data_IF_161451841583
#
_entry.id   IF_161451841583
#
_cell.length_a   1.000
_cell.length_b   1.000
_cell.length_c   1.000
_cell.angle_alpha   90.00
_cell.angle_beta   90.00
_cell.angle_gamma   90.00
#
_symmetry.space_group_name_H-M   'P 1'
#
loop_
_entity.id
_entity.type
_entity.pdbx_description
1 polymer ?
#
# COMPACT_ATOMS: atom_id res chain seq x y z
N UNK A 1 -14.14 15.42 -28.38
CA UNK A 1 -13.11 16.51 -28.16
C UNK A 1 -13.07 17.14 -26.64
N UNK A 2 -12.30 17.10 -26.30
CA UNK A 2 -11.83 17.63 -24.70
C UNK A 2 -13.36 18.46 -24.36
N UNK A 3 -14.01 18.28 -23.39
CA UNK A 3 -14.62 19.73 -22.86
C UNK A 3 -14.16 20.22 -22.25
N UNK A 4 -13.50 21.37 -22.41
CA UNK A 4 -12.69 22.55 -21.65
C UNK A 4 -13.35 23.27 -21.08
N UNK A 5 -14.91 23.67 -21.20
CA UNK A 5 -15.91 24.64 -20.57
C UNK A 5 -16.30 24.03 -19.44
N UNK A 6 -16.79 23.03 -19.27
CA UNK A 6 -16.76 22.01 -18.53
C UNK A 6 -16.12 22.10 -17.07
N UNK A 7 -14.85 21.45 -17.84
CA UNK A 7 -14.15 21.22 -16.65
C UNK A 7 -12.96 22.79 -16.67
N UNK A 8 -12.98 24.07 -16.85
CA UNK A 8 -12.81 25.29 -16.10
C UNK A 8 -13.87 25.91 -15.52
N UNK A 9 -15.14 25.23 -15.43
CA UNK A 9 -16.06 25.39 -14.72
C UNK A 9 -16.37 25.18 -13.12
N UNK A 10 -16.21 23.60 -13.64
CA UNK A 10 -15.70 22.77 -12.59
C UNK A 10 -14.19 22.85 -11.31
N UNK A 11 -13.40 23.50 -12.26
CA UNK A 11 -12.09 24.13 -11.43
C UNK A 11 -12.24 25.58 -10.84
N UNK A 12 -12.67 26.25 -11.56
CA UNK A 12 -13.56 27.79 -10.57
C UNK A 12 -14.31 27.59 -9.43
N UNK A 13 -15.49 26.73 -9.68
CA UNK A 13 -15.98 26.20 -8.73
C UNK A 13 -15.41 25.55 -7.23
N UNK A 14 -14.10 24.80 -7.38
CA UNK A 14 -13.15 24.50 -6.48
C UNK A 14 -11.72 25.13 -6.29
N UNK A 15 -11.77 26.63 -6.63
CA UNK A 15 -10.21 27.47 -6.62
C UNK A 15 -9.24 26.74 -7.12
N UNK A 16 -9.39 26.42 -8.54
CA UNK A 16 -8.20 25.48 -8.66
C UNK A 16 -8.01 25.80 -10.23
N UNK A 17 -8.81 27.05 -10.90
CA UNK A 17 -8.53 27.80 -12.37
C UNK A 17 -6.86 27.69 -12.54
N UNK A 18 -6.08 27.62 -11.47
CA UNK A 18 -4.66 27.89 -11.86
C UNK A 18 -3.98 26.88 -13.12
N UNK A 19 -4.91 25.25 -12.99
CA UNK A 19 -4.14 24.17 -13.49
C UNK A 19 -4.16 24.66 -14.76
N UNK A 20 -5.07 25.19 -15.38
CA UNK A 20 -5.21 25.74 -17.08
C UNK A 20 -4.65 26.83 -17.26
N UNK A 21 -3.72 27.23 -16.77
CA UNK A 21 -2.86 28.75 -16.68
C UNK A 21 -1.99 28.75 -18.09
N UNK A 22 -1.55 27.29 -18.53
CA UNK A 22 -0.34 27.15 -19.34
C UNK A 22 -1.03 26.16 -20.25
N UNK A 23 -2.37 26.53 -20.39
CA UNK A 23 -2.96 24.96 -21.86
C UNK A 23 -2.82 25.86 -22.58
N UNK A 24 -2.39 26.68 -23.13
CA UNK A 24 -2.24 27.26 -24.59
C UNK A 24 -0.56 27.05 -24.63
N UNK A 25 -0.24 26.47 -23.75
CA UNK A 25 1.59 26.32 -24.34
C UNK A 25 1.51 25.08 -24.26
N UNK A 26 0.63 24.12 -24.53
CA UNK A 26 0.57 22.59 -24.67
C UNK A 26 0.29 21.96 -25.84
N UNK A 27 1.28 21.12 -26.33
CA UNK A 27 0.62 20.26 -27.57
C UNK A 27 -0.32 19.59 -27.41
N UNK A 28 -0.86 19.11 -28.52
CA UNK A 28 -2.00 18.42 -28.14
C UNK A 28 -2.54 16.89 -27.78
N UNK A 29 -1.02 16.43 -27.64
CA UNK A 29 -1.06 15.34 -26.62
C UNK A 29 -0.63 15.16 -25.25
N UNK A 30 0.01 16.39 -24.72
CA UNK A 30 -0.40 16.44 -23.34
C UNK A 30 -1.53 17.69 -23.20
N UNK A 31 -2.15 18.51 -24.00
CA UNK A 31 -3.91 18.73 -23.50
C UNK A 31 -4.62 17.55 -22.78
N UNK A 32 -4.49 15.75 -24.46
CA UNK A 32 -5.10 14.66 -23.91
C UNK A 32 -4.48 14.44 -21.86
N UNK A 33 -3.51 14.38 -22.00
CA UNK A 33 -3.09 13.89 -20.92
C UNK A 33 -3.63 14.88 -19.46
N UNK A 34 -3.39 16.04 -19.58
CA UNK A 34 -3.54 16.95 -18.94
C UNK A 34 -5.07 16.28 -18.12
N UNK A 35 -6.18 16.26 -19.51
CA UNK A 35 -7.57 16.68 -19.59
C UNK A 35 -7.78 15.00 -18.96
N UNK A 36 -7.29 13.96 -18.82
CA UNK A 36 -7.57 12.91 -18.57
C UNK A 36 -7.29 12.79 -16.78
N UNK A 37 -6.04 13.75 -16.60
CA UNK A 37 -5.72 13.38 -14.82
C UNK A 37 -6.47 14.74 -14.24
N UNK A 38 -7.40 15.63 -15.05
CA UNK A 38 -7.93 16.56 -14.09
C UNK A 38 -9.11 15.66 -14.01
N UNK A 39 -10.01 14.86 -15.02
CA UNK A 39 -11.02 14.41 -15.05
C UNK A 39 -10.87 13.53 -13.67
N UNK A 40 -9.19 12.58 -13.37
CA UNK A 40 -9.53 11.13 -12.74
C UNK A 40 -9.43 12.36 -11.55
N UNK A 41 -9.34 13.06 -10.66
CA UNK A 41 -9.60 14.43 -9.70
C UNK A 41 -11.17 14.55 -9.37
N UNK A 42 -10.86 13.85 -8.00
CA UNK A 42 -12.38 14.47 -7.37
C UNK A 42 -11.94 15.69 -6.60
N UNK A 43 -12.22 17.07 -7.26
CA UNK A 43 -11.74 18.42 -6.46
C UNK A 43 -12.30 18.47 -5.39
N UNK A 44 -13.63 18.19 -5.10
CA UNK A 44 -14.29 18.35 -3.94
C UNK A 44 -14.06 17.28 -2.83
N UNK A 45 -13.58 16.51 -3.19
CA UNK A 45 -13.07 15.40 -1.96
C UNK A 45 -11.54 15.82 -1.63
N UNK A 46 -10.92 16.46 -2.47
CA UNK A 46 -9.61 16.74 -2.38
C UNK A 46 -10.01 17.96 -1.33
N UNK A 47 -10.74 19.02 -1.90
CA UNK A 47 -10.95 20.20 -0.70
C UNK A 47 -10.74 19.75 0.79
N UNK A 48 -11.67 18.90 0.85
CA UNK A 48 -12.27 18.62 2.19
C UNK A 48 -11.02 17.99 2.91
N UNK A 49 -10.28 17.06 2.17
CA UNK A 49 -9.28 16.33 2.74
C UNK A 49 -8.14 17.31 3.44
N UNK A 50 -7.91 17.96 2.34
CA UNK A 50 -6.86 20.04 2.20
C UNK A 50 -7.17 20.25 3.97
N UNK A 51 -8.37 20.78 3.83
CA UNK A 51 -9.17 21.77 5.06
C UNK A 51 -9.12 20.78 6.23
N UNK A 52 -9.48 18.94 6.60
CA UNK A 52 -9.38 18.75 7.63
C UNK A 52 -7.78 18.87 8.04
N UNK A 53 -7.20 18.08 7.10
CA UNK A 53 -5.62 18.25 6.90
C UNK A 53 -4.73 19.49 7.94
N UNK A 54 -5.26 20.76 7.31
CA UNK A 54 -5.26 22.01 7.54
C UNK A 54 -5.55 22.40 9.24
N UNK A 55 -6.59 21.82 9.29
CA UNK A 55 -7.16 22.39 10.92
C UNK A 55 -6.72 21.12 11.82
N UNK A 56 -6.51 20.05 11.33
CA UNK A 56 -5.80 19.42 12.25
C UNK A 56 -4.45 19.38 12.71
N UNK A 57 -3.57 20.26 11.92
CA UNK A 57 -2.39 21.08 12.38
C UNK A 57 -2.48 22.12 12.87
N UNK A 58 -3.29 22.79 12.97
CA UNK A 58 -4.06 24.18 13.86
C UNK A 58 -4.05 23.90 15.07
N UNK A 59 -4.89 22.57 15.74
CA UNK A 59 -4.94 22.28 16.61
C UNK A 59 -3.92 21.05 17.72
N UNK A 60 -2.71 21.05 17.28
CA UNK A 60 -1.98 20.53 17.68
C UNK A 60 -1.55 20.95 19.38
N UNK A 61 -2.60 21.93 19.61
CA UNK A 61 -2.31 21.67 21.73
C UNK A 61 -2.70 20.76 22.13
N UNK A 62 -3.15 19.84 21.85
CA UNK A 62 -3.89 18.72 22.64
C UNK A 62 -3.03 18.00 22.65
N UNK A 63 -2.63 17.79 24.11
CA UNK A 63 -1.07 16.67 24.98
C UNK A 63 -2.03 15.63 24.55
N UNK A 64 -1.98 14.62 23.67
CA UNK A 64 -2.20 13.74 23.63
C UNK A 64 -1.62 12.38 24.12
N UNK A 65 -0.22 12.71 24.66
CA UNK A 65 0.87 11.99 24.79
C UNK A 65 0.07 11.51 26.43
N UNK A 66 -0.63 12.55 27.35
CA UNK A 66 -1.20 11.90 29.08
C UNK A 66 -1.95 10.98 28.38
N UNK A 67 -2.53 10.50 27.23
CA UNK A 67 -3.92 9.17 26.73
C UNK A 67 -3.09 7.92 26.65
N UNK A 68 -1.61 8.08 26.67
CA UNK A 68 -0.85 7.15 25.52
C UNK A 68 -0.50 6.26 26.95
N UNK A 69 -0.91 5.02 26.77
CA UNK A 69 -0.84 3.80 28.03
C UNK A 69 -0.09 3.10 27.37
N UNK A 70 0.70 1.73 27.78
CA UNK A 70 1.37 0.57 27.45
C UNK A 70 0.18 -0.46 27.42
N UNK A 71 0.21 -1.46 25.95
CA UNK A 71 -0.99 -2.25 25.92
C UNK A 71 -0.45 -3.49 27.50
N UNK A 72 -1.71 -3.36 27.25
CA UNK A 72 -1.84 -4.51 28.36
C UNK A 72 -1.60 -6.07 27.55
N UNK A 73 -0.74 -6.80 28.66
CA UNK A 73 0.11 -8.32 28.53
C UNK A 73 -0.81 -9.27 28.39
N UNK A 74 -1.92 -8.99 28.21
CA UNK A 74 -3.14 -10.50 27.66
C UNK A 74 -3.21 -10.17 26.68
N UNK A 75 -3.28 -9.15 25.57
CA UNK A 75 -3.19 -9.11 24.69
C UNK A 75 -2.29 -9.41 23.30
N UNK A 76 -0.83 -9.49 23.77
CA UNK A 76 0.14 -9.60 22.89
C UNK A 76 1.12 -10.76 23.71
N UNK A 77 1.33 -11.50 22.49
CA UNK A 77 2.43 -12.64 22.40
C UNK A 77 4.15 -12.41 22.44
N UNK A 78 5.28 -12.78 22.96
CA UNK A 78 6.20 -12.58 22.00
C UNK A 78 7.06 -14.13 22.06
N UNK A 79 7.33 -13.83 20.98
CA UNK A 79 8.16 -15.02 20.41
C UNK A 79 9.06 -15.43 21.02
N UNK A 80 9.91 -14.66 21.57
CA UNK A 80 11.22 -14.72 22.72
C UNK A 80 10.83 -15.10 24.36
N UNK A 81 9.51 -14.68 24.31
CA UNK A 81 9.28 -14.96 25.78
C UNK A 81 8.32 -16.61 25.74
N UNK A 82 7.31 -16.85 24.81
CA UNK A 82 6.39 -17.93 25.10
C UNK A 82 6.72 -18.87 23.46
N UNK A 83 8.06 -19.48 24.01
CA UNK A 83 8.58 -20.54 23.15
C UNK A 83 7.50 -21.92 23.02
N UNK A 84 7.10 -21.96 24.03
CA UNK A 84 5.84 -23.18 24.71
C UNK A 84 5.15 -23.11 23.72
N UNK A 85 4.57 -21.98 23.06
CA UNK A 85 3.11 -21.74 22.10
C UNK A 85 3.45 -21.35 20.75
N UNK A 86 4.68 -21.24 20.62
CA UNK A 86 5.31 -21.17 19.30
C UNK A 86 4.86 -21.93 17.64
N UNK A 87 4.88 -23.48 18.67
CA UNK A 87 4.40 -24.51 17.52
C UNK A 87 3.20 -24.57 17.37
N UNK A 88 2.22 -24.73 18.27
CA UNK A 88 0.61 -24.56 18.37
C UNK A 88 0.37 -23.24 17.36
N UNK A 89 0.81 -22.49 17.53
CA UNK A 89 0.64 -20.99 16.57
C UNK A 89 1.10 -21.71 15.21
N UNK A 90 2.21 -22.23 15.18
CA UNK A 90 2.59 -22.61 13.87
C UNK A 90 1.92 -23.52 12.97
N UNK A 91 1.31 -24.62 13.78
CA UNK A 91 0.67 -25.96 13.24
C UNK A 91 -1.12 -25.45 13.10
N UNK A 92 -1.51 -24.17 14.14
CA UNK A 92 -2.67 -23.86 14.12
C UNK A 92 -2.26 -22.48 12.50
N UNK A 93 -1.07 -21.81 12.12
CA UNK A 93 -1.23 -21.31 10.93
C UNK A 93 -1.31 -21.68 9.67
N UNK A 94 -0.39 -23.36 9.78
CA UNK A 94 -0.32 -24.03 8.40
C UNK A 94 -1.52 -24.82 8.10
N UNK A 95 -2.58 -25.25 8.99
CA UNK A 95 -3.95 -25.49 8.92
C UNK A 95 -4.68 -24.58 8.42
N UNK A 96 -4.26 -23.34 8.46
CA UNK A 96 -5.71 -22.42 8.18
C UNK A 96 -4.89 -22.28 6.78
N UNK A 97 -3.81 -22.29 6.56
CA UNK A 97 -3.47 -22.18 4.81
C UNK A 97 -3.56 -23.35 4.13
N UNK A 98 -3.65 -24.60 4.67
CA UNK A 98 -3.89 -25.57 4.22
C UNK A 98 -5.48 -25.21 3.98
N UNK A 99 -6.56 -24.91 4.60
CA UNK A 99 -8.05 -24.28 4.18
C UNK A 99 -8.11 -23.45 3.41
N UNK A 100 -6.86 -23.18 2.91
CA UNK A 100 -7.12 -22.28 1.67
C UNK A 100 -7.84 -20.68 2.10
N UNK A 101 -7.58 -20.35 3.64
CA UNK A 101 -8.21 -19.65 3.87
C UNK A 101 -7.61 -17.97 4.75
N UNK A 102 -5.99 -17.84 3.96
CA UNK A 102 -4.90 -17.19 4.24
C UNK A 102 -4.86 -16.13 2.59
N UNK A 103 -4.61 -14.68 2.71
CA UNK A 103 -4.34 -14.49 1.64
C UNK A 103 -2.74 -13.07 2.39
N UNK A 104 -2.13 -12.61 0.84
CA UNK A 104 -0.71 -12.13 1.41
C UNK A 104 -1.79 -10.79 0.17
N UNK A 105 -1.23 -9.70 0.98
CA UNK A 105 -1.72 -7.97 0.72
C UNK A 105 -0.39 -7.30 0.64
N UNK A 106 0.51 -7.42 -0.71
CA UNK A 106 2.04 -7.16 -0.92
C UNK A 106 1.66 -5.01 -1.11
N UNK A 107 2.43 -4.32 0.01
CA UNK A 107 2.49 -3.03 -0.25
C UNK A 107 3.49 -2.64 -1.37
N UNK A 108 3.17 -2.60 -2.90
CA UNK A 108 3.97 -2.34 -3.63
C UNK A 108 4.48 -1.29 -4.47
N UNK A 109 3.59 -0.24 -3.83
CA UNK A 109 3.30 1.46 -4.48
C UNK A 109 4.72 2.10 -4.48
N UNK A 110 5.78 1.93 -3.82
CA UNK A 110 6.83 2.61 -3.58
C UNK A 110 7.85 2.74 -4.73
N UNK A 111 8.39 3.77 -5.73
CA UNK A 111 9.18 3.61 -6.32
C UNK A 111 10.89 3.66 -5.54
N UNK A 112 11.77 3.08 -6.07
CA UNK A 112 13.07 2.42 -5.41
C UNK A 112 14.07 3.92 -5.58
N UNK A 113 13.43 5.03 -5.67
CA UNK A 113 14.66 6.27 -5.96
C UNK A 113 15.33 6.63 -4.71
N UNK A 114 14.81 6.30 -3.95
CA UNK A 114 16.12 6.38 -2.69
C UNK A 114 17.31 5.11 -2.38
N UNK A 115 16.95 4.04 -3.27
CA UNK A 115 17.83 3.29 -3.53
C UNK A 115 18.83 3.89 -4.72
N UNK A 116 18.59 4.19 -5.22
CA UNK A 116 19.45 4.99 -6.10
C UNK A 116 18.71 4.56 -8.15
N UNK A 117 17.45 3.35 -7.96
CA UNK A 117 16.95 3.26 -9.00
C UNK A 117 15.81 3.74 -9.45
N UNK A 118 15.47 3.77 -10.63
CA UNK A 118 14.06 3.86 -11.45
C UNK A 118 12.78 3.36 -11.18
N UNK A 119 13.31 1.37 -10.94
CA UNK A 119 12.23 0.56 -10.93
C UNK A 119 11.68 0.48 -9.62
N UNK A 120 10.29 -0.12 -9.46
CA UNK A 120 9.77 -1.15 -8.27
C UNK A 120 10.66 -1.12 -7.15
N UNK A 121 10.86 -0.70 -5.65
CA UNK A 121 11.21 -1.30 -5.13
C UNK A 121 11.56 -3.12 -5.24
N UNK A 122 10.43 -3.63 -5.10
CA UNK A 122 10.80 -5.21 -4.79
C UNK A 122 11.75 -5.46 -6.35
N UNK A 123 12.00 -5.02 -7.00
CA UNK A 123 12.61 -5.36 -8.21
C UNK A 123 13.93 -5.09 -7.83
N UNK A 124 14.23 -4.77 -6.76
CA UNK A 124 15.72 -4.55 -6.44
C UNK A 124 16.54 -6.24 -5.81
N UNK A 125 17.69 -5.91 -6.53
CA UNK A 125 18.31 -7.07 -5.98
C UNK A 125 19.54 -6.44 -5.19
N UNK A 126 19.07 -7.26 -4.07
CA UNK A 126 20.49 -7.09 -2.74
C UNK A 126 21.84 -7.55 -2.67
N UNK A 127 22.40 -7.92 -3.47
CA UNK A 127 23.81 -8.80 -4.12
C UNK A 127 23.79 -9.70 -3.47
N UNK A 128 22.69 -10.71 -3.12
CA UNK A 128 23.17 -12.38 -2.48
C UNK A 128 23.50 -13.13 -3.69
N UNK A 129 23.86 -14.25 -3.38
CA UNK A 129 24.81 -14.82 -4.12
C UNK A 129 24.04 -15.76 -5.08
N UNK A 130 22.61 -15.95 -4.74
CA UNK A 130 21.38 -16.06 -5.86
C UNK A 130 20.88 -15.32 -6.93
N UNK A 131 21.37 -13.91 -6.58
CA UNK A 131 21.06 -12.78 -7.34
C UNK A 131 18.97 -12.63 -7.54
N UNK A 132 18.73 -13.03 -6.37
CA UNK A 132 17.33 -12.74 -5.63
C UNK A 132 16.63 -11.58 -6.09
N UNK A 133 16.07 -11.01 -6.24
CA UNK A 133 15.01 -9.77 -5.90
C UNK A 133 14.20 -9.75 -4.91
N UNK A 134 13.61 -8.68 -4.40
CA UNK A 134 13.07 -9.02 -2.92
C UNK A 134 11.58 -9.49 -2.89
N UNK A 135 11.23 -9.41 -4.50
CA UNK A 135 9.93 -10.23 -5.03
C UNK A 135 9.83 -11.52 -5.25
N UNK A 136 11.07 -11.82 -5.44
CA UNK A 136 11.32 -13.52 -5.53
C UNK A 136 11.43 -13.90 -4.45
N UNK A 137 12.07 -13.66 -3.25
CA UNK A 137 12.66 -14.15 -1.85
C UNK A 137 11.27 -13.89 -1.67
N UNK A 138 10.19 -13.50 -1.40
CA UNK A 138 8.33 -13.21 -1.07
C UNK A 138 7.90 -14.23 -1.48
N UNK A 139 7.88 -14.28 -2.95
CA UNK A 139 7.42 -15.08 -3.59
C UNK A 139 7.72 -16.92 -3.48
N UNK A 140 8.91 -17.24 -3.26
CA UNK A 140 9.66 -18.33 -3.16
C UNK A 140 9.31 -18.38 -1.26
N UNK A 141 9.25 -17.79 -0.22
CA UNK A 141 8.32 -17.83 1.33
C UNK A 141 7.18 -18.59 1.03
N UNK A 142 6.16 -18.06 0.23
CA UNK A 142 4.83 -18.30 -0.12
C UNK A 142 4.87 -19.50 -0.54
N UNK A 143 5.35 -19.68 -1.65
CA UNK A 143 5.18 -21.49 -2.24
C UNK A 143 5.91 -22.17 -1.08
N UNK A 144 7.12 -21.71 -0.47
CA UNK A 144 7.57 -22.75 0.71
C UNK A 144 6.29 -23.05 1.94
N UNK A 145 5.47 -22.07 2.33
CA UNK A 145 4.33 -22.21 3.13
C UNK A 145 3.51 -23.04 2.76
N UNK A 146 3.02 -23.03 1.37
CA UNK A 146 2.12 -23.60 0.73
C UNK A 146 2.59 -25.08 0.41
N UNK A 147 3.67 -25.28 0.43
CA UNK A 147 4.15 -26.95 0.45
C UNK A 147 4.29 -27.50 1.49
N UNK A 148 4.30 -26.75 2.59
CA UNK A 148 4.57 -27.18 3.86
C UNK A 148 2.82 -27.37 4.43
N UNK A 149 2.10 -26.64 4.28
CA UNK A 149 1.02 -26.80 4.59
C UNK A 149 0.04 -28.00 4.09
N UNK A 150 0.06 -28.03 2.60
CA UNK A 150 0.35 -29.47 1.73
C UNK A 150 0.57 -30.28 2.10
N UNK A 151 2.19 -30.51 2.90
CA UNK A 151 2.43 -31.64 3.71
C UNK A 151 1.77 -32.13 4.88
N UNK A 152 1.17 -31.36 5.43
CA UNK A 152 0.50 -31.38 6.72
C UNK A 152 -0.63 -31.99 6.82
N UNK A 153 -1.59 -32.06 5.69
CA UNK A 153 -3.07 -31.81 5.12
C UNK A 153 -3.41 -33.15 4.01
N UNK A 154 -4.50 -33.79 3.77
CA UNK A 154 -4.43 -34.48 2.59
C UNK A 154 -5.15 -33.40 1.57
N UNK A 155 -5.00 -32.31 1.57
CA UNK A 155 -5.28 -31.32 0.22
C UNK A 155 -3.99 -31.12 -0.43
N UNK A 156 -4.49 -31.60 -2.11
CA UNK A 156 -2.98 -30.97 -2.32
C UNK A 156 -3.40 -29.78 -3.27
N UNK A 157 -4.73 -29.27 -2.89
CA UNK A 157 -4.94 -27.54 -3.78
C UNK A 157 -4.53 -26.51 -2.42
N UNK A 158 -3.09 -26.39 -2.08
CA UNK A 158 -2.94 -25.27 -1.35
C UNK A 158 -2.24 -24.18 -1.80
N UNK A 159 -3.09 -23.22 -1.84
CA UNK A 159 -3.03 -21.70 -2.44
C UNK A 159 -3.00 -21.11 -1.47
N UNK A 160 -2.12 -19.90 -1.47
CA UNK A 160 -1.82 -18.58 -0.89
C UNK A 160 -2.15 -17.29 -2.34
N UNK A 161 -3.27 -16.73 -1.84
CA UNK A 161 -3.30 -15.58 -3.23
C UNK A 161 -2.26 -14.53 -2.88
N UNK A 162 -2.02 -13.87 -3.42
CA UNK A 162 -0.80 -12.83 -3.61
C UNK A 162 -0.87 -11.55 -4.01
#
# INVERSE_FOLDING_TARGET
MADWEAVQASLVAHNQDHLLKFLPELDEGRKAELYADIRGVDFARLGRYFAKARQSLSNCQEKKDELLKPLDSSIYGSTARDTAHSTRWADTGLRVISENKVAVLLLAGGQGTRLGVNYPKGMYDVDLPSGKTLYQLQAERIVKLQSLAASQSDDKDVTIPW
#
